data_IF_302241425717
#
_entry.id   IF_302241425717
#
_cell.length_a   1.000
_cell.length_b   1.000
_cell.length_c   1.000
_cell.angle_alpha   90.00
_cell.angle_beta   90.00
_cell.angle_gamma   90.00
#
_symmetry.space_group_name_H-M   'P 1'
#
loop_
_entity.id
_entity.type
_entity.pdbx_description
1 polymer ?
#
# COMPACT_ATOMS: atom_id res chain seq x y z
N UNK A 1 14.84 19.09 -24.52
CA UNK A 1 13.54 18.43 -24.79
C UNK A 1 13.41 17.19 -23.66
N UNK A 2 13.83 16.03 -24.72
CA UNK A 2 13.99 14.59 -24.13
C UNK A 2 14.33 14.42 -22.52
N UNK A 3 15.19 15.18 -22.26
CA UNK A 3 15.19 14.96 -20.68
C UNK A 3 14.51 15.06 -19.81
N UNK A 4 13.81 16.68 -20.05
CA UNK A 4 12.98 17.04 -19.60
C UNK A 4 11.21 15.69 -19.61
N UNK A 5 11.11 15.41 -20.78
CA UNK A 5 10.20 14.85 -21.02
C UNK A 5 10.26 13.28 -20.37
N UNK A 6 11.65 12.53 -20.76
CA UNK A 6 11.93 11.39 -19.77
C UNK A 6 11.64 11.86 -18.08
N UNK A 7 12.13 13.12 -17.72
CA UNK A 7 11.76 13.21 -16.04
C UNK A 7 10.44 13.52 -15.94
N UNK A 8 9.78 13.98 -16.78
CA UNK A 8 8.10 14.08 -16.53
C UNK A 8 7.56 12.60 -16.71
N UNK A 9 7.97 11.84 -17.06
CA UNK A 9 7.57 10.54 -17.47
C UNK A 9 8.03 9.47 -16.24
N UNK A 10 9.29 9.92 -15.52
CA UNK A 10 9.82 8.93 -14.72
C UNK A 10 8.77 9.31 -13.13
N UNK A 11 8.64 10.52 -13.26
CA UNK A 11 7.60 10.82 -12.07
C UNK A 11 6.67 10.42 -12.18
N UNK A 12 5.47 10.52 -13.36
CA UNK A 12 4.31 9.86 -13.51
C UNK A 12 4.09 8.51 -13.74
N UNK A 13 5.38 7.74 -14.20
CA UNK A 13 5.61 6.57 -14.52
C UNK A 13 5.57 6.03 -12.91
N UNK A 14 6.49 6.49 -12.28
CA UNK A 14 7.15 5.84 -10.80
C UNK A 14 5.93 6.10 -10.06
N UNK A 15 5.29 7.22 -10.25
CA UNK A 15 3.55 7.28 -9.12
C UNK A 15 2.86 6.96 -9.10
N UNK A 16 2.27 6.24 -10.26
CA UNK A 16 1.05 5.55 -11.37
C UNK A 16 1.70 4.24 -11.15
N UNK A 17 2.63 3.66 -10.76
CA UNK A 17 2.99 2.42 -10.22
C UNK A 17 2.87 2.08 -9.25
N UNK A 18 3.39 2.90 -7.91
CA UNK A 18 3.62 3.13 -6.91
C UNK A 18 1.76 2.78 -6.28
N UNK A 19 0.82 3.87 -6.77
CA UNK A 19 -0.03 3.44 -6.29
C UNK A 19 -0.77 2.57 -6.92
N UNK A 20 -0.75 1.83 -8.28
CA UNK A 20 -1.47 0.82 -8.23
C UNK A 20 -0.80 -0.55 -8.05
N UNK A 21 0.40 -0.63 -7.30
CA UNK A 21 1.06 -1.45 -6.72
C UNK A 21 0.75 -1.61 -5.13
N UNK A 22 0.95 -0.47 -4.34
CA UNK A 22 0.87 -0.21 -3.00
C UNK A 22 -0.63 -0.51 -2.09
N UNK A 23 -1.52 -0.43 -2.84
CA UNK A 23 -2.73 -1.51 -2.33
C UNK A 23 -3.91 -1.40 -3.35
N UNK A 24 -4.13 -2.84 -4.08
CA UNK A 24 -4.75 -2.94 -5.14
C UNK A 24 -6.27 -2.89 -4.99
N UNK A 25 -6.63 -3.27 -3.30
CA UNK A 25 -7.67 -3.53 -2.96
C UNK A 25 -8.66 -2.01 -2.81
N UNK A 26 -7.70 -0.85 -2.47
CA UNK A 26 -8.43 0.23 -2.54
C UNK A 26 -8.55 1.03 -4.03
N UNK A 27 -9.90 0.95 -4.38
CA UNK A 27 -10.20 1.74 -6.25
C UNK A 27 -9.86 2.63 -5.77
N UNK A 28 -9.53 3.53 -5.24
CA UNK A 28 -9.13 5.09 -5.66
C UNK A 28 -7.89 5.00 -5.83
N UNK A 29 -6.91 4.60 -4.95
CA UNK A 29 -5.70 3.98 -5.56
C UNK A 29 -5.38 3.79 -6.77
N UNK A 30 -5.51 2.51 -7.11
CA UNK A 30 -5.78 1.67 -8.06
C UNK A 30 -5.89 2.60 -9.32
N UNK A 31 -7.03 3.48 -9.32
CA UNK A 31 -7.63 4.14 -10.37
C UNK A 31 -6.60 4.71 -10.60
N UNK A 32 -6.11 6.00 -9.54
CA UNK A 32 -5.25 6.88 -9.70
C UNK A 32 -3.72 6.73 -10.45
N UNK A 33 -3.48 5.45 -9.81
CA UNK A 33 -2.37 4.84 -10.68
C UNK A 33 -2.65 4.56 -11.87
N UNK A 34 -3.23 4.05 -12.45
CA UNK A 34 -4.04 3.81 -13.62
C UNK A 34 -3.61 5.09 -14.34
N UNK A 35 -4.53 6.43 -14.23
CA UNK A 35 -4.54 7.34 -14.70
C UNK A 35 -3.32 7.92 -14.63
N UNK A 36 -2.42 7.72 -14.04
CA UNK A 36 -0.75 8.58 -14.13
C UNK A 36 -0.13 7.71 -14.96
N UNK A 37 -0.47 6.27 -14.95
CA UNK A 37 0.24 5.42 -16.30
C UNK A 37 0.10 5.56 -17.54
N UNK A 38 -1.29 5.79 -17.94
CA UNK A 38 -1.74 5.78 -18.88
C UNK A 38 -1.14 7.59 -19.39
N UNK A 39 -1.20 8.80 -18.47
CA UNK A 39 -0.52 10.04 -18.80
C UNK A 39 1.07 9.92 -19.20
N UNK A 40 1.69 8.88 -18.68
CA UNK A 40 2.89 8.62 -18.95
C UNK A 40 3.33 8.14 -19.83
N UNK A 41 2.47 7.18 -20.57
CA UNK A 41 2.33 6.58 -22.27
C UNK A 41 2.00 7.64 -22.84
N UNK A 42 1.40 8.64 -22.60
CA UNK A 42 0.84 9.55 -23.49
C UNK A 42 2.70 10.88 -24.06
N UNK A 43 3.22 10.65 -22.39
CA UNK A 43 4.40 11.53 -22.19
C UNK A 43 5.12 10.97 -23.22
N UNK A 44 5.32 9.11 -23.45
CA UNK A 44 6.06 8.26 -23.97
C UNK A 44 5.91 8.51 -25.29
N UNK A 45 5.09 8.52 -25.84
CA UNK A 45 4.19 8.23 -27.10
C UNK A 45 4.60 10.26 -27.70
N UNK A 46 4.51 11.11 -27.09
CA UNK A 46 4.37 12.56 -27.53
C UNK A 46 5.81 12.82 -28.08
N UNK A 47 6.91 12.61 -27.77
CA UNK A 47 8.30 12.77 -29.05
C UNK A 47 8.40 11.97 -30.39
N UNK A 48 7.42 10.87 -30.78
CA UNK A 48 7.33 10.21 -31.86
C UNK A 48 6.36 11.25 -33.06
N UNK A 49 6.45 11.13 -34.02
CA UNK A 49 5.54 11.36 -35.34
C UNK A 49 5.00 9.96 -36.12
N UNK A 50 3.65 10.24 -35.97
CA UNK A 50 3.06 9.73 -36.92
C UNK A 50 1.61 9.21 -36.65
N UNK A 51 0.82 8.36 -37.29
CA UNK A 51 -0.55 8.84 -37.46
C UNK A 51 -1.60 7.87 -36.34
N UNK A 52 -0.26 6.33 -36.24
CA UNK A 52 -0.89 5.48 -35.53
C UNK A 52 -0.47 6.12 -33.56
N UNK A 53 0.72 6.14 -33.75
CA UNK A 53 1.59 6.94 -32.76
C UNK A 53 0.99 8.34 -32.08
N UNK A 54 0.36 9.12 -33.00
CA UNK A 54 -0.29 10.19 -32.52
C UNK A 54 -1.67 9.70 -32.33
N UNK A 55 -2.35 8.96 -32.87
CA UNK A 55 -3.68 8.33 -32.35
C UNK A 55 -3.66 7.76 -30.64
N UNK A 56 -2.37 6.91 -30.35
CA UNK A 56 -2.21 6.30 -28.84
C UNK A 56 -2.14 7.54 -28.33
N UNK A 57 -1.27 8.53 -28.92
CA UNK A 57 -1.10 9.81 -27.57
C UNK A 57 -2.40 10.56 -27.35
N UNK A 58 -3.20 10.38 -28.08
CA UNK A 58 -4.03 11.24 -28.22
C UNK A 58 -5.64 10.29 -26.83
N UNK A 59 -5.07 9.35 -27.26
CA UNK A 59 -6.23 8.52 -26.41
C UNK A 59 -5.70 8.25 -24.94
N UNK A 60 -4.44 7.97 -24.67
CA UNK A 60 -3.37 7.88 -23.60
C UNK A 60 -3.50 9.64 -23.05
N UNK A 61 -3.53 10.57 -23.82
CA UNK A 61 -3.59 11.94 -22.96
C UNK A 61 -4.98 12.15 -22.37
N UNK A 62 -6.45 11.74 -23.32
CA UNK A 62 -7.63 11.95 -22.66
C UNK A 62 -8.38 10.50 -21.50
N UNK A 63 -7.64 9.72 -21.89
CA UNK A 63 -7.89 8.47 -20.47
C UNK A 63 -7.87 8.68 -19.72
N UNK A 64 -6.71 9.52 -18.61
CA UNK A 64 -6.53 9.98 -17.36
C UNK A 64 -7.95 11.16 -17.15
N UNK A 65 -8.52 11.96 -17.68
CA UNK A 65 -10.15 12.38 -17.55
C UNK A 65 -10.52 11.46 -17.08
N UNK A 66 -10.74 10.47 -18.21
CA UNK A 66 -12.63 9.36 -17.75
C UNK A 66 -11.54 8.46 -16.44
N UNK A 67 -10.42 8.15 -16.28
CA UNK A 67 -10.15 7.75 -14.98
C UNK A 67 -10.30 8.50 -13.90
N UNK A 68 -10.08 9.72 -13.89
CA UNK A 68 -10.43 10.33 -12.81
C UNK A 68 -11.88 10.54 -12.19
N UNK A 69 -12.60 10.64 -13.09
CA UNK A 69 -13.65 10.41 -13.34
C UNK A 69 -14.36 9.66 -11.99
N UNK A 70 -13.90 8.15 -11.91
CA UNK A 70 -13.91 7.08 -11.18
C UNK A 70 -13.07 6.98 -9.82
N UNK A 71 -12.10 8.10 -9.72
CA UNK A 71 -11.12 8.42 -8.66
C UNK A 71 -12.05 9.38 -7.66
N UNK A 72 -12.70 10.19 -8.29
CA UNK A 72 -13.93 11.06 -7.68
C UNK A 72 -15.08 10.34 -7.42
N UNK A 73 -15.27 9.37 -7.75
CA UNK A 73 -16.98 8.51 -7.03
C UNK A 73 -16.15 7.61 -5.69
N UNK A 74 -14.95 7.39 -6.31
CA UNK A 74 -14.26 6.56 -4.84
C UNK A 74 -13.92 7.02 -4.17
N UNK A 75 -14.06 8.43 -3.84
CA UNK A 75 -13.28 9.43 -2.72
C UNK A 75 -14.96 9.64 -2.27
N UNK A 76 -16.04 9.55 -2.67
CA UNK A 76 -17.42 9.83 -2.31
C UNK A 76 -17.28 9.17 -0.96
N UNK A 77 -18.36 9.70 0.39
CA UNK A 77 -18.94 8.67 1.59
C UNK A 77 -18.88 7.50 1.55
N UNK A 78 -18.86 6.28 2.29
CA UNK A 78 -19.24 5.23 2.00
C UNK A 78 -20.99 5.36 2.08
N UNK A 79 -21.60 5.79 2.77
CA UNK A 79 -22.76 6.45 3.51
C UNK A 79 -24.12 7.36 1.68
N UNK A 80 -23.07 7.40 1.25
CA UNK A 80 -23.53 8.56 -0.23
C UNK A 80 -24.72 7.49 -1.17
N UNK A 81 -25.98 8.14 -0.97
CA UNK A 81 -27.09 7.22 -1.91
C UNK A 81 -26.56 6.80 -3.35
N UNK A 82 -25.73 7.88 -4.22
CA UNK A 82 -25.28 7.96 -5.63
C UNK A 82 -23.89 7.23 -5.69
N UNK A 83 -23.50 6.87 -4.42
CA UNK A 83 -22.09 6.80 -5.08
C UNK A 83 -22.22 5.16 -5.66
N UNK A 84 -22.84 3.98 -5.32
CA UNK A 84 -22.90 2.91 -5.69
C UNK A 84 -23.79 2.81 -7.32
N UNK A 85 -24.58 3.46 -7.54
CA UNK A 85 -25.30 3.43 -8.87
C UNK A 85 -24.48 4.39 -10.00
N UNK A 86 -23.66 5.43 -9.39
CA UNK A 86 -22.74 6.58 -10.13
C UNK A 86 -21.75 5.52 -10.38
N UNK A 87 -20.98 4.87 -9.57
CA UNK A 87 -19.69 3.39 -9.82
C UNK A 87 -20.28 2.70 -10.57
N UNK A 88 -21.34 2.38 -10.94
CA UNK A 88 -21.65 0.85 -12.00
C UNK A 88 -21.77 1.56 -13.61
N UNK A 89 -22.50 2.86 -13.37
CA UNK A 89 -23.05 3.95 -14.41
C UNK A 89 -21.41 3.87 -15.33
N UNK A 90 -20.27 4.18 -14.34
CA UNK A 90 -18.65 5.00 -14.61
C UNK A 90 -18.09 3.37 -14.94
N UNK A 91 -18.68 2.44 -14.68
CA UNK A 91 -17.19 1.18 -15.17
C UNK A 91 -17.77 0.81 -16.28
N UNK A 92 -19.38 1.01 -16.56
CA UNK A 92 -20.02 -0.09 -17.80
C UNK A 92 -20.13 0.93 -18.59
N UNK A 93 -20.67 2.25 -18.48
CA UNK A 93 -20.83 3.05 -19.26
C UNK A 93 -20.19 3.82 -20.18
N UNK A 94 -19.51 4.96 -18.80
CA UNK A 94 -18.49 6.24 -19.00
C UNK A 94 -17.53 5.83 -19.85
N UNK A 95 -16.63 4.59 -18.81
CA UNK A 95 -15.68 4.45 -18.90
C UNK A 95 -15.15 3.59 -20.47
N UNK A 96 -15.79 2.78 -20.98
CA UNK A 96 -16.16 2.33 -22.23
C UNK A 96 -16.60 3.23 -23.27
N UNK A 97 -17.33 3.99 -23.28
CA UNK A 97 -18.22 4.58 -24.17
C UNK A 97 -17.02 5.85 -23.89
N UNK A 98 -16.80 6.48 -23.30
CA UNK A 98 -15.46 7.54 -23.64
C UNK A 98 -14.10 7.04 -24.31
N UNK A 99 -13.80 5.83 -24.00
CA UNK A 99 -12.78 4.91 -24.63
C UNK A 99 -13.21 4.95 -26.15
N UNK A 100 -14.51 4.37 -26.36
CA UNK A 100 -14.27 4.24 -27.54
C UNK A 100 -14.56 5.74 -28.14
N UNK A 101 -15.19 6.91 -27.89
CA UNK A 101 -15.54 8.12 -28.26
C UNK A 101 -13.63 8.74 -28.46
N UNK A 102 -12.67 8.60 -27.75
CA UNK A 102 -11.37 9.03 -27.42
C UNK A 102 -10.78 7.98 -28.86
N UNK A 103 -10.89 6.76 -29.32
CA UNK A 103 -10.63 5.97 -30.20
C UNK A 103 -10.91 6.20 -31.95
N UNK A 104 -12.27 6.91 -31.58
CA UNK A 104 -13.04 7.40 -32.75
C UNK A 104 -12.62 8.60 -33.57
N UNK A 105 -12.48 9.95 -32.26
CA UNK A 105 -12.05 10.74 -32.31
C UNK A 105 -9.93 10.91 -33.22
N UNK A 106 -9.24 9.99 -32.67
CA UNK A 106 -7.70 9.76 -32.78
C UNK A 106 -8.17 9.60 -34.20
N UNK A 107 -8.91 8.60 -34.49
CA UNK A 107 -8.79 8.11 -36.18
C UNK A 107 -9.55 9.20 -36.88
N UNK A 108 -10.83 9.72 -36.81
CA UNK A 108 -11.36 10.59 -37.45
C UNK A 108 -10.40 12.07 -37.77
N UNK A 109 -10.14 12.17 -37.04
CA UNK A 109 -9.37 13.59 -36.87
C UNK A 109 -9.84 14.94 -36.93
N UNK A 110 -9.72 16.25 -36.69
CA UNK A 110 -10.47 17.26 -36.77
C UNK A 110 -11.74 17.85 -36.05
N UNK A 111 -12.01 18.84 -36.74
CA UNK A 111 -13.27 19.41 -35.59
C UNK A 111 -14.20 19.09 -34.92
N UNK A 112 -14.46 18.06 -34.44
CA UNK A 112 -14.98 16.92 -33.27
C UNK A 112 -14.25 16.91 -32.02
N UNK A 113 -12.64 17.08 -32.05
CA UNK A 113 -11.88 17.40 -30.64
C UNK A 113 -13.10 18.38 -29.60
N UNK A 114 -13.99 19.61 -30.02
CA UNK A 114 -14.67 19.95 -29.48
C UNK A 114 -15.54 19.05 -28.42
N UNK A 115 -16.30 18.48 -29.26
CA UNK A 115 -17.71 17.36 -28.86
C UNK A 115 -17.23 16.56 -28.02
N UNK A 116 -15.75 15.72 -28.56
CA UNK A 116 -15.03 14.91 -27.63
C UNK A 116 -14.44 15.49 -26.34
N UNK A 117 -13.83 16.47 -25.53
CA UNK A 117 -13.51 17.05 -24.70
C UNK A 117 -14.69 17.49 -24.24
N UNK A 118 -15.99 17.87 -24.52
CA UNK A 118 -17.55 17.53 -23.77
C UNK A 118 -17.69 16.72 -23.28
N UNK A 119 -17.32 15.64 -24.14
CA UNK A 119 -17.93 14.05 -23.31
C UNK A 119 -16.85 12.91 -22.91
N UNK A 120 -16.08 13.74 -22.70
CA UNK A 120 -14.82 12.94 -21.45
C UNK A 120 -14.74 13.94 -20.52
N UNK A 121 -15.49 15.20 -20.63
CA UNK A 121 -14.98 16.20 -19.21
C UNK A 121 -16.71 16.04 -18.74
N UNK A 122 -17.42 16.30 -19.05
CA UNK A 122 -18.85 15.92 -18.82
C UNK A 122 -18.95 14.95 -17.68
N UNK A 123 -18.37 13.65 -17.71
CA UNK A 123 -18.48 12.76 -16.19
C UNK A 123 -17.81 13.66 -15.23
N UNK A 124 -16.48 13.87 -15.72
CA UNK A 124 -15.71 14.44 -14.85
C UNK A 124 -16.03 15.78 -13.82
N UNK A 125 -16.94 16.26 -14.79
CA UNK A 125 -17.31 17.95 -14.19
C UNK A 125 -18.63 17.08 -13.16
N UNK A 126 -19.72 15.96 -13.56
CA UNK A 126 -20.30 15.76 -12.77
C UNK A 126 -19.97 14.90 -11.55
N UNK A 127 -19.09 14.01 -11.29
CA UNK A 127 -18.31 13.64 -10.61
C UNK A 127 -17.90 14.89 -9.28
N UNK A 128 -17.29 15.66 -10.11
CA UNK A 128 -17.15 16.95 -8.95
C UNK A 128 -18.25 17.51 -8.76
N UNK A 129 -18.89 17.63 -9.04
CA UNK A 129 -20.55 18.26 -8.37
C UNK A 129 -21.13 17.33 -7.26
N UNK A 130 -20.96 16.02 -7.81
CA UNK A 130 -21.17 15.39 -7.01
C UNK A 130 -20.25 15.13 -5.38
N UNK A 131 -19.48 14.93 -5.42
CA UNK A 131 -18.31 15.55 -4.29
C UNK A 131 -18.47 16.61 -3.82
N UNK A 132 -18.70 17.81 -4.64
CA UNK A 132 -19.45 19.09 -3.38
C UNK A 132 -20.80 18.98 -3.10
N UNK A 133 -21.81 18.05 -3.67
CA UNK A 133 -22.64 17.81 -3.29
C UNK A 133 -23.20 17.23 -2.05
N UNK A 134 -21.81 15.75 -1.35
CA UNK A 134 -22.41 15.51 -0.53
C UNK A 134 -21.68 15.97 0.59
N UNK A 135 -21.25 17.06 0.69
CA UNK A 135 -20.44 17.83 1.78
C UNK A 135 -21.61 18.04 2.46
N UNK A 136 -21.60 17.96 3.85
CA UNK A 136 -22.34 18.49 4.72
C UNK A 136 -21.36 19.46 6.47
N UNK A 137 -20.53 20.07 5.86
CA UNK A 137 -19.55 21.40 6.40
C UNK A 137 -18.35 21.95 5.39
N UNK A 138 -17.62 22.51 6.41
CA UNK A 138 -16.96 23.99 5.43
C UNK A 138 -15.36 22.50 4.57
N UNK A 139 -15.24 23.23 3.69
CA UNK A 139 -13.89 22.79 2.92
C UNK A 139 -12.53 22.39 3.55
N UNK A 140 -12.49 21.15 3.80
CA UNK A 140 -11.05 21.02 4.54
C UNK A 140 -10.05 21.42 3.45
N UNK A 141 -8.74 21.98 3.75
CA UNK A 141 -7.68 22.29 2.95
C UNK A 141 -7.54 20.86 1.66
N UNK A 142 -7.36 19.88 2.10
CA UNK A 142 -7.49 18.69 1.32
C UNK A 142 -9.08 18.17 0.51
N UNK A 143 -9.88 18.45 0.82
CA UNK A 143 -10.90 19.00 -0.02
C UNK A 143 -11.03 19.43 -1.33
N UNK A 144 -10.06 20.89 -0.43
CA UNK A 144 -10.10 21.79 -1.32
C UNK A 144 -8.84 21.79 -2.13
N UNK A 145 -7.97 20.93 -1.95
CA UNK A 145 -6.67 20.96 -2.88
C UNK A 145 -7.30 19.68 -4.43
N UNK A 146 -8.14 18.89 -3.93
CA UNK A 146 -8.67 18.05 -4.91
C UNK A 146 -9.68 18.74 -5.62
N UNK A 147 -10.40 19.60 -4.91
CA UNK A 147 -10.78 20.49 -6.32
C UNK A 147 -10.11 21.18 -7.21
N UNK A 148 -9.75 21.98 -6.30
CA UNK A 148 -8.83 22.67 -7.17
C UNK A 148 -8.09 22.11 -8.56
N UNK A 149 -7.00 20.97 -7.73
CA UNK A 149 -6.33 20.33 -8.91
C UNK A 149 -7.08 19.26 -9.79
N UNK A 150 -8.46 18.95 -9.71
CA UNK A 150 -9.24 18.21 -10.62
C UNK A 150 -10.03 19.16 -11.49
N UNK A 151 -10.10 20.85 -11.37
CA UNK A 151 -10.36 21.69 -12.24
C UNK A 151 -9.18 22.48 -12.96
N UNK A 152 -8.59 23.05 -12.65
CA UNK A 152 -7.32 23.09 -13.27
C UNK A 152 -6.77 21.60 -14.66
N UNK A 153 -6.56 20.39 -14.02
CA UNK A 153 -6.65 19.14 -14.56
C UNK A 153 -7.89 19.23 -15.78
N UNK A 154 -8.68 19.61 -15.37
CA UNK A 154 -10.20 19.47 -16.41
C UNK A 154 -9.74 20.74 -17.47
N UNK A 155 -8.97 21.99 -16.78
CA UNK A 155 -8.79 23.00 -18.02
C UNK A 155 -7.62 22.45 -18.78
N UNK A 156 -6.85 22.11 -18.25
CA UNK A 156 -5.49 21.57 -18.60
C UNK A 156 -6.03 20.10 -19.65
N UNK A 157 -6.87 19.16 -19.62
CA UNK A 157 -7.55 18.32 -20.57
C UNK A 157 -8.00 18.76 -21.58
N UNK A 158 -8.89 20.10 -21.49
CA UNK A 158 -9.46 20.86 -22.21
C UNK A 158 -8.14 21.00 -23.25
N UNK A 159 -7.43 21.71 -22.90
CA UNK A 159 -6.43 22.28 -23.91
C UNK A 159 -5.23 20.93 -24.35
N UNK A 160 -5.21 19.91 -24.24
CA UNK A 160 -4.76 19.02 -24.83
C UNK A 160 -6.14 18.13 -25.77
N UNK A 161 -7.23 18.57 -25.19
CA UNK A 161 -8.10 17.71 -26.61
C UNK A 161 -8.56 18.38 -28.03
N UNK A 162 -8.41 19.48 -27.18
CA UNK A 162 -8.68 21.01 -28.26
C UNK A 162 -7.44 21.82 -28.59
N UNK A 163 -6.40 21.36 -29.73
CA UNK A 163 -5.62 22.32 -30.29
C UNK A 163 -5.98 23.52 -30.24
N UNK A 164 -5.90 24.58 -29.09
CA UNK A 164 -6.34 26.17 -29.34
C UNK A 164 -5.08 26.78 -29.82
N UNK A 165 -4.16 25.89 -30.50
CA UNK A 165 -2.64 26.93 -31.04
C UNK A 165 -2.16 28.42 -30.36
N UNK A 166 -2.56 28.38 -29.21
CA UNK A 166 -1.84 29.63 -28.52
C UNK A 166 -1.38 29.42 -27.22
N UNK A 167 -0.83 27.95 -27.01
CA UNK A 167 -0.05 27.89 -25.78
C UNK A 167 0.89 26.22 -26.85
N UNK A 168 2.12 26.11 -25.94
CA UNK A 168 2.71 25.35 -26.44
C UNK A 168 2.74 23.79 -26.03
N UNK A 169 2.09 22.88 -26.87
CA UNK A 169 2.02 21.17 -26.10
C UNK A 169 2.57 21.16 -25.33
N UNK A 170 4.39 21.06 -24.39
CA UNK A 170 5.15 20.40 -23.95
C UNK A 170 4.41 21.16 -22.75
N UNK A 171 4.13 22.57 -22.74
CA UNK A 171 3.69 23.23 -21.66
C UNK A 171 2.16 22.88 -20.94
N UNK A 172 1.40 22.63 -22.20
CA UNK A 172 0.11 22.15 -21.31
C UNK A 172 -0.31 20.69 -21.34
N UNK A 173 0.35 19.70 -21.61
CA UNK A 173 0.85 18.61 -20.92
C UNK A 173 2.27 18.72 -19.72
N UNK A 174 2.79 19.44 -19.60
CA UNK A 174 3.76 19.43 -18.07
C UNK A 174 2.65 20.33 -17.38
N UNK A 175 1.60 20.96 -17.39
CA UNK A 175 0.66 21.56 -16.75
C UNK A 175 -0.33 20.13 -16.01
N UNK A 176 -0.69 19.70 -16.95
CA UNK A 176 -2.03 18.14 -16.62
C UNK A 176 -0.91 17.20 -15.81
N UNK A 177 0.52 17.22 -15.94
CA UNK A 177 1.43 16.31 -15.17
C UNK A 177 1.43 16.89 -14.00
N UNK A 178 1.77 18.01 -13.55
CA UNK A 178 1.28 18.49 -11.99
C UNK A 178 0.20 18.42 -11.67
N UNK A 179 -0.88 18.84 -12.12
CA UNK A 179 -2.19 17.96 -11.50
C UNK A 179 -2.56 17.01 -11.57
N UNK A 180 -2.49 15.99 -12.76
CA UNK A 180 -2.07 14.54 -11.61
C UNK A 180 -1.37 14.58 -10.48
N UNK A 181 -0.08 14.46 -10.90
CA UNK A 181 0.98 14.37 -9.61
C UNK A 181 0.48 14.86 -8.73
N UNK A 182 -0.35 16.02 -8.01
CA UNK A 182 -0.64 16.66 -6.98
C UNK A 182 -1.71 15.47 -6.63
N UNK A 183 -2.88 15.44 -7.27
CA UNK A 183 -4.05 14.56 -7.45
C UNK A 183 -3.54 13.10 -6.73
N UNK A 184 -2.47 12.52 -7.42
CA UNK A 184 -1.76 11.40 -7.08
C UNK A 184 -1.42 11.31 -5.48
N UNK A 185 -0.46 12.48 -5.38
CA UNK A 185 0.09 12.37 -3.77
C UNK A 185 -1.04 12.89 -2.53
N UNK A 186 -1.97 13.35 -3.00
CA UNK A 186 -3.47 13.76 -2.03
C UNK A 186 -4.40 12.07 -1.95
N UNK A 187 -4.21 11.13 -2.81
CA UNK A 187 -5.04 10.28 -2.47
C UNK A 187 -4.12 9.21 -1.73
N UNK A 188 -2.60 8.91 -2.23
CA UNK A 188 -1.77 8.36 -1.62
C UNK A 188 -1.61 8.59 0.12
N UNK A 189 -1.91 10.17 0.15
CA UNK A 189 -1.78 10.35 1.81
C UNK A 189 -2.76 10.60 2.24
N UNK A 190 -4.33 10.00 1.51
CA UNK A 190 -5.58 9.98 1.80
C UNK A 190 -5.58 8.34 2.63
N UNK A 191 -5.39 7.62 1.57
CA UNK A 191 -5.99 6.21 2.03
C UNK A 191 -4.31 5.81 3.43
N UNK A 192 -3.18 6.15 3.27
CA UNK A 192 -1.98 6.36 3.98
C UNK A 192 -2.95 6.72 5.74
N UNK A 193 -3.42 7.93 5.73
CA UNK A 193 -4.04 8.44 6.89
C UNK A 193 -5.50 7.48 7.30
N UNK A 194 -6.29 7.02 6.13
CA UNK A 194 -7.33 5.78 6.68
C UNK A 194 -6.45 4.98 7.35
N UNK A 195 -5.39 4.05 6.64
CA UNK A 195 -5.10 2.84 7.02
C UNK A 195 -4.03 3.45 8.14
N UNK A 196 -3.81 4.52 9.21
CA UNK A 196 -3.31 4.82 10.35
C UNK A 196 -1.75 4.36 9.91
N UNK A 197 -1.10 4.12 8.62
CA UNK A 197 0.27 4.09 8.08
C UNK A 197 1.26 5.36 8.45
N UNK A 198 2.52 5.13 8.17
CA UNK A 198 3.45 6.07 7.89
C UNK A 198 3.79 6.20 6.21
N UNK A 199 2.84 7.16 5.29
CA UNK A 199 3.31 6.91 4.15
C UNK A 199 5.04 7.65 3.77
N UNK A 200 5.22 8.54 4.46
CA UNK A 200 6.36 9.56 4.25
C UNK A 200 7.95 8.49 3.73
N UNK A 201 7.96 7.62 4.61
CA UNK A 201 9.30 6.93 4.39
C UNK A 201 9.00 5.76 3.06
N UNK A 202 8.47 5.00 2.88
CA UNK A 202 7.98 3.91 2.06
C UNK A 202 7.83 4.90 0.69
N UNK A 203 6.89 5.75 0.63
CA UNK A 203 7.30 7.13 -0.72
C UNK A 203 8.19 7.13 -0.77
N UNK A 204 9.21 8.33 0.04
CA UNK A 204 10.56 8.48 0.06
C UNK A 204 11.76 7.17 -0.37
N UNK A 205 11.60 6.09 0.09
CA UNK A 205 12.18 4.95 -0.22
C UNK A 205 12.16 4.74 -1.43
N UNK A 206 10.66 4.32 -2.02
CA UNK A 206 10.70 4.19 -3.26
C UNK A 206 11.00 5.44 -4.50
N UNK A 207 10.44 6.44 -4.04
CA UNK A 207 11.27 7.85 -4.82
C UNK A 207 12.22 7.39 -5.06
N UNK A 208 13.44 7.81 -3.79
CA UNK A 208 14.68 7.35 -3.99
C UNK A 208 15.08 6.21 -4.87
N UNK A 209 14.93 4.79 -4.85
CA UNK A 209 14.87 4.09 -5.57
C UNK A 209 14.53 4.04 -7.33
N UNK A 210 13.05 4.69 -7.23
CA UNK A 210 13.39 5.15 -9.05
C UNK A 210 14.11 6.58 -9.48
N UNK A 211 14.62 7.16 -8.33
CA UNK A 211 15.40 8.53 -8.76
C UNK A 211 16.94 7.92 -9.25
N UNK A 212 17.37 7.11 -8.46
CA UNK A 212 18.73 6.42 -8.95
C UNK A 212 18.69 5.45 -10.17
N UNK A 213 17.22 4.94 -10.55
CA UNK A 213 17.07 3.87 -11.65
C UNK A 213 17.05 5.35 -12.87
N UNK A 214 16.30 5.94 -12.65
CA UNK A 214 16.48 6.77 -13.40
C UNK A 214 17.90 7.42 -14.20
N UNK A 215 18.33 8.44 -13.37
CA UNK A 215 19.59 8.54 -13.10
C UNK A 215 20.64 7.43 -13.68
N UNK A 216 20.69 6.09 -13.14
CA UNK A 216 21.51 5.23 -13.46
C UNK A 216 21.49 5.16 -15.57
N UNK A 217 20.36 4.74 -15.49
CA UNK A 217 19.74 4.10 -16.99
C UNK A 217 19.41 5.15 -17.82
N UNK A 218 18.71 6.47 -17.65
CA UNK A 218 18.49 7.60 -18.21
C UNK A 218 20.32 8.30 -18.83
N UNK A 219 20.67 8.39 -17.89
CA UNK A 219 22.29 9.28 -17.53
C UNK A 219 23.12 8.07 -18.81
N UNK A 220 23.14 6.82 -18.70
CA UNK A 220 24.07 6.28 -19.60
C UNK A 220 23.63 6.69 -21.31
N UNK A 221 21.76 6.41 -21.51
CA UNK A 221 20.90 6.78 -22.52
C UNK A 221 21.60 8.48 -23.11
N UNK A 222 21.42 9.23 -22.42
CA UNK A 222 22.21 10.73 -22.48
C UNK A 222 24.03 10.94 -22.58
N UNK A 223 24.77 9.81 -21.72
CA UNK A 223 26.12 9.42 -22.31
C UNK A 223 25.91 9.14 -24.05
N UNK A 224 25.36 8.70 -24.52
CA UNK A 224 25.05 8.05 -25.62
C UNK A 224 24.70 8.97 -26.51
N UNK A 225 23.88 10.02 -26.84
CA UNK A 225 23.69 11.30 -27.07
C UNK A 225 24.70 12.16 -27.17
N UNK A 226 24.97 12.47 -26.19
CA UNK A 226 26.26 13.29 -26.31
C UNK A 226 27.58 12.78 -26.68
N UNK A 227 27.87 11.19 -26.96
CA UNK A 227 28.90 11.01 -27.81
C UNK A 227 28.75 10.88 -29.01
N UNK A 228 27.42 10.50 -29.74
CA UNK A 228 26.95 10.61 -30.89
C UNK A 228 27.39 12.06 -31.75
N UNK A 229 27.48 13.01 -30.85
CA UNK A 229 27.78 14.29 -31.90
C UNK A 229 26.75 14.96 -32.45
N UNK A 230 25.52 14.52 -32.31
CA UNK A 230 24.42 14.95 -32.71
C UNK A 230 23.71 16.21 -32.30
N UNK A 231 23.23 17.08 -32.96
CA UNK A 231 22.96 18.32 -32.24
C UNK A 231 21.77 17.73 -31.09
N UNK A 232 21.23 19.23 -30.30
CA UNK A 232 19.87 19.12 -29.70
C UNK A 232 18.63 18.87 -30.19
N UNK A 233 18.66 18.44 -31.64
CA UNK A 233 17.45 18.15 -32.06
C UNK A 233 17.08 16.61 -33.26
N UNK A 234 18.80 16.82 -33.26
CA UNK A 234 18.34 15.19 -34.13
C UNK A 234 18.56 13.69 -33.09
N UNK A 235 18.36 13.85 -32.21
CA UNK A 235 17.86 12.53 -31.30
C UNK A 235 17.41 11.32 -32.28
N UNK A 236 17.72 10.42 -32.94
CA UNK A 236 17.28 8.73 -33.26
C UNK A 236 15.77 9.06 -32.50
N UNK A 237 14.88 8.66 -33.05
CA UNK A 237 13.67 7.43 -32.44
C UNK A 237 14.00 6.62 -31.70
N UNK A 238 14.64 5.75 -32.70
CA UNK A 238 15.60 4.54 -31.46
C UNK A 238 15.85 4.85 -30.60
N UNK A 239 16.97 5.80 -30.35
CA UNK A 239 17.62 6.42 -29.12
C UNK A 239 16.49 6.98 -28.30
N UNK A 240 15.21 7.64 -28.50
CA UNK A 240 14.29 7.77 -27.86
C UNK A 240 13.61 7.00 -27.09
N UNK A 241 13.14 6.06 -28.44
CA UNK A 241 12.72 4.96 -27.81
C UNK A 241 13.03 4.06 -26.65
N UNK A 242 14.31 3.93 -26.65
CA UNK A 242 15.48 3.17 -25.71
C UNK A 242 15.65 3.92 -24.00
N UNK A 243 15.65 5.17 -24.62
CA UNK A 243 15.54 6.24 -23.32
C UNK A 243 13.87 5.81 -22.16
N UNK A 244 12.91 5.88 -23.06
CA UNK A 244 11.68 5.44 -22.05
C UNK A 244 11.79 4.27 -21.88
N UNK A 245 11.93 3.44 -22.97
CA UNK A 245 11.89 1.87 -22.47
C UNK A 245 12.34 1.17 -21.18
N UNK A 246 14.16 2.05 -21.21
CA UNK A 246 15.57 1.39 -20.26
C UNK A 246 14.87 2.02 -18.88
N UNK A 247 14.93 3.66 -18.92
CA UNK A 247 14.20 3.94 -17.71
C UNK A 247 13.00 3.79 -17.46
N UNK A 248 11.74 3.24 -18.02
CA UNK A 248 10.43 2.85 -17.77
C UNK A 248 10.59 1.36 -17.19
N UNK A 249 11.23 0.63 -17.52
CA UNK A 249 11.62 -0.77 -17.31
C UNK A 249 12.44 -0.54 -15.95
N UNK A 250 13.40 -0.38 -15.63
CA UNK A 250 13.88 0.27 -14.88
C UNK A 250 13.49 0.78 -13.38
N UNK A 251 12.62 2.02 -13.42
CA UNK A 251 11.50 1.96 -12.55
C UNK A 251 11.00 0.97 -12.23
N UNK A 252 9.94 0.44 -13.02
CA UNK A 252 8.84 -0.27 -13.10
C UNK A 252 9.44 -1.73 -11.70
N UNK A 253 10.81 -2.69 -12.06
CA UNK A 253 11.83 -3.25 -11.25
C UNK A 253 11.55 -2.90 -10.26
N UNK A 254 12.25 -1.62 -9.99
CA UNK A 254 12.41 -0.96 -8.29
C UNK A 254 11.04 -0.63 -8.03
N UNK A 255 10.43 -0.28 -8.37
CA UNK A 255 9.04 0.39 -7.76
C UNK A 255 8.17 -0.64 -7.98
N UNK A 256 7.93 -2.11 -8.54
CA UNK A 256 7.19 -3.28 -8.03
C UNK A 256 8.26 -4.05 -7.78
N UNK A 257 9.13 -4.30 -6.98
CA UNK A 257 10.47 -5.09 -7.17
C UNK A 257 9.78 -6.55 -5.84
N UNK A 258 8.60 -6.53 -4.85
CA UNK A 258 8.11 -7.03 -4.51
C UNK A 258 6.97 -8.29 -5.28
N UNK A 259 6.28 -7.37 -5.90
CA UNK A 259 5.60 -8.12 -7.06
C UNK A 259 6.39 -8.86 -8.02
N UNK A 260 7.87 -8.63 -8.74
CA UNK A 260 8.23 -8.70 -9.73
C UNK A 260 9.06 -10.09 -8.66
N UNK A 261 9.46 -9.90 -7.50
CA UNK A 261 10.06 -10.91 -6.98
C UNK A 261 8.90 -12.28 -6.46
N UNK A 262 7.72 -11.91 -6.60
CA UNK A 262 6.86 -12.91 -6.11
C UNK A 262 6.51 -13.60 -7.51
N UNK A 263 6.66 -12.63 -8.72
CA UNK A 263 6.41 -13.70 -10.09
C UNK A 263 7.75 -14.43 -10.15
N UNK A 264 8.79 -14.31 -9.78
CA UNK A 264 10.01 -14.75 -10.06
C UNK A 264 9.96 -16.37 -8.81
N UNK A 265 9.82 -16.19 -7.81
CA UNK A 265 9.44 -16.91 -6.98
C UNK A 265 8.43 -17.80 -7.12
N UNK A 266 6.90 -17.34 -7.86
CA UNK A 266 6.45 -18.39 -8.80
C UNK A 266 6.94 -18.94 -9.90
N UNK A 267 7.58 -19.07 -10.51
CA UNK A 267 8.58 -19.90 -11.52
C UNK A 267 9.54 -20.30 -10.91
N UNK A 268 10.28 -19.69 -10.51
CA UNK A 268 11.42 -20.81 -9.83
C UNK A 268 11.14 -22.03 -8.53
N UNK A 269 9.67 -21.55 -7.95
CA UNK A 269 9.65 -22.41 -6.70
C UNK A 269 8.18 -22.64 -6.98
N UNK A 270 7.74 -23.35 -8.27
CA UNK A 270 6.43 -23.68 -8.97
C UNK A 270 6.08 -24.85 -7.88
N UNK A 271 7.19 -25.95 -7.82
CA UNK A 271 7.02 -27.25 -7.33
C UNK A 271 7.23 -27.40 -5.55
N UNK A 272 7.51 -25.90 -5.16
CA UNK A 272 7.84 -26.07 -3.51
C UNK A 272 6.70 -25.20 -2.93
N UNK A 273 5.29 -25.08 -2.81
CA UNK A 273 4.56 -24.01 -2.13
C UNK A 273 5.11 -23.65 -0.65
N UNK A 274 5.44 -24.80 -0.24
CA UNK A 274 5.77 -24.46 1.67
C UNK A 274 7.15 -23.25 1.36
N UNK A 275 8.17 -23.35 0.27
CA UNK A 275 8.95 -22.13 0.67
C UNK A 275 8.33 -21.06 0.09
N UNK A 276 7.81 -20.63 -0.68
CA UNK A 276 6.81 -19.72 -1.53
C UNK A 276 6.42 -19.05 -0.34
N UNK A 277 5.31 -19.62 0.65
CA UNK A 277 5.04 -19.15 1.70
C UNK A 277 5.77 -18.27 2.77
N UNK A 278 6.77 -19.07 3.25
CA UNK A 278 8.17 -18.80 3.88
C UNK A 278 8.30 -17.51 3.43
N UNK A 279 8.78 -17.46 1.73
CA UNK A 279 9.26 -16.55 1.41
C UNK A 279 8.51 -15.45 1.25
N UNK A 280 7.22 -15.37 0.79
CA UNK A 280 6.66 -14.21 1.14
C UNK A 280 6.33 -13.62 2.43
N UNK A 281 6.02 -14.41 3.76
CA UNK A 281 5.93 -14.10 5.26
C UNK A 281 7.07 -13.08 5.79
N UNK A 282 8.28 -13.35 4.82
CA UNK A 282 9.44 -13.08 5.56
C UNK A 282 9.25 -11.73 4.78
N UNK A 283 9.35 -11.45 3.65
CA UNK A 283 9.40 -10.51 2.57
C UNK A 283 8.40 -9.05 3.16
N UNK A 284 6.70 -9.58 3.56
CA UNK A 284 6.19 -8.54 4.10
C UNK A 284 6.27 -8.73 5.60
N UNK A 285 6.91 -9.15 6.02
CA UNK A 285 7.66 -9.11 7.80
C UNK A 285 8.74 -7.52 7.19
N UNK A 286 9.26 -7.68 6.16
CA UNK A 286 10.45 -6.82 5.81
C UNK A 286 9.88 -5.44 5.20
N UNK A 287 8.86 -5.60 4.25
CA UNK A 287 8.49 -4.60 3.54
C UNK A 287 7.23 -3.83 4.64
N UNK A 288 6.54 -4.18 5.99
CA UNK A 288 5.68 -3.67 6.32
C UNK A 288 7.22 -2.81 7.86
N UNK A 289 8.16 -3.04 7.32
CA UNK A 289 9.12 -2.69 8.78
C UNK A 289 9.16 -0.50 8.29
N UNK A 290 9.50 -0.63 7.02
CA UNK A 290 9.28 1.03 6.94
C UNK A 290 7.71 1.37 7.08
N UNK A 291 6.90 0.74 7.11
CA UNK A 291 5.54 1.75 7.15
C UNK A 291 4.76 1.59 8.57
N UNK A 292 5.61 0.95 9.58
CA UNK A 292 5.59 0.88 10.65
C UNK A 292 6.38 2.57 11.62
N UNK A 293 5.27 3.30 11.42
CA UNK A 293 5.95 3.94 12.56
C UNK A 293 7.10 4.12 13.22
N UNK A 294 8.34 4.28 12.83
CA UNK A 294 9.17 4.39 13.91
C UNK A 294 9.14 4.78 15.41
N UNK A 295 8.06 5.81 15.41
CA UNK A 295 7.61 6.45 16.62
C UNK A 295 5.87 6.29 16.74
N UNK A 296 5.35 5.48 16.63
CA UNK A 296 3.77 5.34 16.95
C UNK A 296 4.13 4.50 18.53
N UNK A 297 4.05 5.88 19.22
CA UNK A 297 4.19 5.99 21.01
C UNK A 297 3.15 4.41 21.12
N UNK A 298 3.28 3.48 21.04
CA UNK A 298 2.40 2.35 22.11
C UNK A 298 1.59 2.99 23.36
N UNK A 299 1.73 3.84 23.55
CA UNK A 299 0.95 4.99 24.13
C UNK A 299 -0.07 5.90 24.22
N UNK A 300 0.08 6.07 22.64
CA UNK A 300 -1.36 6.69 21.46
C UNK A 300 -2.08 5.33 21.45
N UNK A 301 -2.05 4.13 21.59
CA UNK A 301 -3.34 3.36 21.08
C UNK A 301 -4.07 3.00 22.17
N UNK A 302 -5.17 3.19 21.68
CA UNK A 302 -6.29 2.49 22.68
C UNK A 302 -6.13 0.99 22.95
N UNK A 303 -7.11 1.27 23.98
CA UNK A 303 -6.56 -0.26 25.15
C UNK A 303 -6.93 -1.36 24.42
N UNK A 304 -8.11 -1.44 23.64
CA UNK A 304 -8.32 -2.15 23.12
C UNK A 304 -7.69 -2.65 21.75
N UNK A 305 -7.13 -1.86 21.81
CA UNK A 305 -6.09 -1.94 20.19
C UNK A 305 -5.01 -2.74 20.90
N UNK A 306 -4.25 -2.10 21.89
CA UNK A 306 -3.19 -2.70 22.47
C UNK A 306 -3.17 -4.16 23.19
N UNK A 307 -4.37 -4.44 23.07
CA UNK A 307 -4.71 -5.91 23.94
C UNK A 307 -4.95 -6.71 22.57
N UNK A 308 -5.48 -6.54 21.36
CA UNK A 308 -5.05 -6.97 20.28
C UNK A 308 -3.87 -7.64 19.91
N UNK A 309 -2.94 -6.53 20.02
CA UNK A 309 -1.85 -6.99 20.07
C UNK A 309 -1.40 -7.76 20.63
N UNK A 310 -1.34 -7.87 21.55
CA UNK A 310 -1.12 -9.16 22.98
C UNK A 310 -1.41 -9.92 22.53
N UNK A 311 -2.45 -10.13 22.25
CA UNK A 311 -3.61 -11.55 21.99
C UNK A 311 -2.33 -11.90 20.75
N UNK A 312 -2.33 -11.54 19.85
CA UNK A 312 -1.62 -11.89 18.81
C UNK A 312 -0.37 -12.08 18.68
N UNK A 313 0.51 -11.69 19.76
CA UNK A 313 1.78 -12.09 20.49
C UNK A 313 1.93 -13.04 21.13
N UNK A 314 0.69 -13.29 21.94
CA UNK A 314 0.56 -14.43 22.68
C UNK A 314 0.10 -15.87 21.93
N UNK A 315 -0.88 -15.43 20.89
CA UNK A 315 -0.79 -16.62 19.87
C UNK A 315 0.29 -17.19 20.04
N UNK A 316 1.25 -16.60 18.80
CA UNK A 316 2.49 -16.74 18.36
C UNK A 316 3.29 -16.69 19.05
N UNK A 317 3.18 -16.95 20.16
CA UNK A 317 4.46 -17.17 20.82
C UNK A 317 5.51 -17.86 21.55
N UNK A 318 5.17 -18.98 20.68
CA UNK A 318 6.24 -20.23 19.96
C UNK A 318 6.76 -20.13 18.93
N UNK A 319 6.65 -18.84 18.08
CA UNK A 319 6.91 -19.10 16.80
C UNK A 319 8.01 -17.48 16.96
N UNK A 320 9.47 -17.50 17.30
CA UNK A 320 10.02 -15.84 17.04
C UNK A 320 10.42 -15.37 15.66
N UNK A 321 9.88 -16.16 14.84
CA UNK A 321 10.20 -15.26 13.73
C UNK A 321 8.82 -14.26 12.86
N UNK A 322 7.39 -14.63 14.06
CA UNK A 322 6.54 -14.27 14.19
C UNK A 322 6.42 -13.33 15.35
N UNK A 323 7.15 -13.39 16.40
CA UNK A 323 7.29 -12.40 17.24
C UNK A 323 8.14 -11.16 17.04
N UNK A 324 9.22 -11.57 15.72
CA UNK A 324 10.08 -10.46 15.01
C UNK A 324 9.16 -8.94 14.44
N UNK A 325 8.01 -9.88 13.68
CA UNK A 325 6.82 -9.10 12.48
C UNK A 325 5.88 -8.20 13.64
N UNK A 326 6.12 -8.42 15.57
CA UNK A 326 4.89 -7.72 16.24
C UNK A 326 5.17 -6.63 16.86
N UNK A 327 4.09 -5.57 16.64
CA UNK A 327 4.59 -4.13 16.89
C UNK A 327 5.17 -3.76 18.70
N UNK A 328 4.70 -4.90 19.12
CA UNK A 328 5.54 -4.64 20.77
C UNK A 328 6.83 -5.07 21.36
N UNK A 329 7.25 -5.61 19.66
CA UNK A 329 9.09 -4.96 20.25
C UNK A 329 9.61 -3.38 20.32
N UNK A 330 9.05 -2.85 20.40
CA UNK A 330 8.97 -1.10 20.33
C UNK A 330 8.45 -0.89 21.65
N UNK A 331 8.17 -1.80 22.84
CA UNK A 331 8.07 -1.80 24.01
C UNK A 331 9.01 -1.11 25.12
N UNK A 332 9.22 0.41 25.56
CA UNK A 332 9.84 0.75 26.40
C UNK A 332 10.93 -0.36 27.25
N UNK A 333 9.74 -1.31 27.88
CA UNK A 333 10.51 -2.04 28.73
C UNK A 333 11.52 -3.42 27.93
N UNK A 334 11.47 -3.22 26.90
CA UNK A 334 12.23 -4.05 25.84
C UNK A 334 13.48 -3.53 25.47
N UNK A 335 13.20 -2.37 25.06
CA UNK A 335 14.68 -1.34 25.15
C UNK A 335 15.35 -1.10 26.46
N UNK A 336 14.39 -0.92 27.77
CA UNK A 336 15.13 -1.14 28.99
C UNK A 336 15.82 -1.94 28.57
N UNK A 337 15.81 -3.50 28.92
CA UNK A 337 16.56 -4.71 29.13
C UNK A 337 17.58 -5.17 27.97
N UNK A 338 17.61 -4.59 26.83
CA UNK A 338 18.69 -4.21 26.17
C UNK A 338 19.74 -3.23 26.31
N UNK A 339 19.85 -2.40 26.50
CA UNK A 339 20.08 -1.73 27.25
C UNK A 339 20.76 -0.27 25.33
N UNK A 340 21.80 0.15 25.52
CA UNK A 340 22.43 1.05 24.70
C UNK A 340 23.05 -0.01 23.30
N UNK A 341 22.76 -1.48 23.40
CA UNK A 341 23.18 -2.34 22.55
C UNK A 341 22.22 -1.93 20.97
N UNK A 342 22.87 -2.04 20.16
CA UNK A 342 21.94 -2.18 18.83
C UNK A 342 22.01 -3.84 18.65
N UNK A 343 20.65 -4.17 19.53
CA UNK A 343 20.47 -5.59 19.94
C UNK A 343 19.34 -5.99 18.08
N UNK A 344 19.85 -7.04 17.54
CA UNK A 344 18.91 -7.57 16.14
C UNK A 344 17.68 -7.28 16.59
N UNK A 345 16.92 -7.79 15.21
CA UNK A 345 15.56 -8.25 16.08
C UNK A 345 14.74 -9.21 16.64
N UNK A 346 16.20 -10.41 16.19
CA UNK A 346 15.84 -11.05 16.95
C UNK A 346 16.42 -11.70 18.58
N UNK A 347 17.61 -10.28 19.00
CA UNK A 347 16.95 -10.15 20.23
C UNK A 347 16.26 -9.10 20.90
N UNK A 348 15.67 -8.97 20.33
CA UNK A 348 14.36 -7.86 20.51
C UNK A 348 13.72 -8.74 20.76
N UNK A 349 13.22 -10.01 20.02
CA UNK A 349 11.87 -10.80 19.70
C UNK A 349 12.18 -11.44 21.40
N UNK A 350 13.46 -11.86 21.51
CA UNK A 350 14.04 -12.86 22.51
C UNK A 350 13.27 -12.00 24.05
N UNK A 351 13.38 -10.79 24.17
CA UNK A 351 13.05 -10.17 25.24
C UNK A 351 12.07 -9.66 25.04
N UNK A 352 10.85 -9.64 24.54
CA UNK A 352 9.59 -9.28 24.11
C UNK A 352 8.73 -11.02 24.72
N UNK A 353 9.49 -12.12 24.49
CA UNK A 353 8.98 -13.23 24.65
C UNK A 353 9.07 -13.27 26.19
N UNK A 354 10.64 -13.42 26.43
CA UNK A 354 10.68 -12.95 28.43
C UNK A 354 9.65 -12.08 28.69
N UNK A 355 9.34 -11.20 28.24
CA UNK A 355 8.35 -10.25 28.72
C UNK A 355 6.64 -10.67 29.14
N UNK A 356 6.58 -11.56 27.53
CA UNK A 356 5.20 -12.12 27.77
C UNK A 356 5.46 -13.38 28.97
N UNK A 357 6.27 -14.25 28.74
CA UNK A 357 6.43 -15.13 29.99
C UNK A 357 6.42 -14.66 31.46
N UNK A 358 7.10 -13.67 31.76
CA UNK A 358 6.66 -13.03 33.06
C UNK A 358 5.44 -12.09 33.13
N UNK A 359 4.99 -11.80 32.60
CA UNK A 359 3.52 -11.95 32.61
C UNK A 359 2.41 -12.75 32.99
N UNK A 360 2.87 -13.62 32.42
CA UNK A 360 2.28 -15.12 32.35
C UNK A 360 2.18 -15.60 33.72
N UNK A 361 3.29 -15.55 33.79
CA UNK A 361 3.59 -16.25 35.17
C UNK A 361 3.28 -14.69 36.80
N UNK A 362 3.04 -14.18 36.56
CA UNK A 362 2.33 -12.94 37.94
C UNK A 362 0.68 -13.74 37.54
N UNK A 363 0.14 -14.07 36.87
CA UNK A 363 -0.95 -14.80 37.28
C UNK A 363 -1.12 -16.00 37.30
N UNK A 364 -0.05 -16.75 38.33
CA UNK A 364 0.35 -17.93 38.55
C UNK A 364 0.16 -17.42 40.42
N UNK A 365 -1.13 -18.31 40.64
CA UNK A 365 -1.36 -17.95 42.13
C UNK A 365 0.12 -18.08 43.11
N UNK A 366 0.09 -17.50 44.43
CA UNK A 366 1.45 -17.65 44.87
C UNK A 366 1.12 -18.70 45.77
N UNK A 367 2.10 -18.92 45.85
CA UNK A 367 3.09 -20.76 47.15
C UNK A 367 1.85 -21.95 46.99
N UNK A 368 1.64 -22.39 45.20
CA UNK A 368 1.02 -23.82 45.07
C UNK A 368 1.78 -24.31 43.70
N UNK A 369 2.10 -25.01 43.21
CA UNK A 369 2.58 -25.98 42.10
C UNK A 369 1.74 -26.20 41.05
N UNK A 370 0.44 -26.25 41.09
CA UNK A 370 -0.32 -26.70 40.21
C UNK A 370 -1.91 -26.28 41.01
N UNK A 371 -2.86 -25.49 40.22
CA UNK A 371 -4.53 -25.73 40.58
C UNK A 371 -5.51 -25.28 39.50
N UNK A 372 -6.48 -25.89 39.78
CA UNK A 372 -7.80 -26.35 39.06
C UNK A 372 -8.80 -25.04 38.98
N UNK A 373 -8.15 -24.85 40.33
CA UNK A 373 -8.96 -23.30 40.91
C UNK A 373 -9.55 -21.87 40.24
N UNK A 374 -10.94 -21.66 40.44
CA UNK A 374 -10.96 -20.16 39.82
C UNK A 374 -10.04 -19.26 39.60
N UNK A 375 -9.05 -19.29 40.43
CA UNK A 375 -7.95 -18.61 40.39
C UNK A 375 -6.89 -18.67 39.24
N UNK A 376 -7.03 -19.79 39.39
CA UNK A 376 -5.43 -20.40 38.21
C UNK A 376 -6.00 -20.36 36.69
N UNK A 377 -7.15 -19.97 36.43
CA UNK A 377 -7.80 -19.71 34.95
C UNK A 377 -7.03 -19.25 33.73
N UNK A 378 -6.84 -18.04 34.49
CA UNK A 378 -6.08 -17.80 33.19
C UNK A 378 -4.62 -17.38 32.87
N UNK A 379 -3.56 -17.92 34.14
CA UNK A 379 -2.47 -18.59 34.16
C UNK A 379 -2.24 -20.21 33.27
N UNK A 380 -3.57 -20.93 33.40
CA UNK A 380 -3.44 -22.09 32.80
C UNK A 380 -4.14 -22.13 31.57
N UNK A 381 -4.60 -21.08 31.08
CA UNK A 381 -5.50 -20.75 30.13
C UNK A 381 -4.60 -20.59 28.85
N UNK A 382 -3.43 -19.72 29.66
CA UNK A 382 -1.67 -19.09 28.56
C UNK A 382 -0.49 -19.91 28.55
N UNK A 383 -0.43 -20.43 29.68
CA UNK A 383 0.52 -20.89 29.74
C UNK A 383 0.74 -22.54 29.47
N UNK A 384 -0.43 -23.03 29.65
CA UNK A 384 0.18 -24.34 29.05
C UNK A 384 -0.47 -24.81 27.19
N UNK A 385 -1.13 -23.90 26.30
CA UNK A 385 -1.49 -23.92 25.37
C UNK A 385 -0.53 -23.40 24.69
N UNK A 386 0.23 -22.20 25.17
CA UNK A 386 1.00 -21.12 24.48
C UNK A 386 2.77 -21.24 24.80
N UNK A 387 3.10 -21.55 25.96
CA UNK A 387 3.93 -21.89 26.52
C UNK A 387 4.88 -23.09 26.48
N UNK A 388 3.93 -24.17 26.99
CA UNK A 388 4.42 -25.20 27.43
C UNK A 388 3.94 -26.30 25.84
N UNK A 389 3.09 -24.93 24.95
CA UNK A 389 2.71 -25.81 23.71
C UNK A 389 1.52 -26.77 23.61
N UNK A 390 0.94 -26.97 24.66
CA UNK A 390 0.17 -28.09 24.74
C UNK A 390 -1.18 -27.93 23.98
N UNK A 391 -1.57 -28.72 23.36
CA UNK A 391 -2.68 -28.97 22.29
C UNK A 391 -4.21 -29.37 22.89
N UNK A 392 -4.56 -29.29 23.82
CA UNK A 392 -6.08 -29.98 23.96
C UNK A 392 -6.77 -30.04 23.62
N UNK A 393 -7.54 -30.03 22.19
CA UNK A 393 -8.28 -30.00 21.58
C UNK A 393 -7.93 -30.61 20.42
N UNK A 394 -6.78 -30.97 19.94
CA UNK A 394 -5.92 -31.71 19.05
C UNK A 394 -6.58 -33.00 18.37
N UNK A 395 -7.47 -33.16 17.29
CA UNK A 395 -7.91 -35.01 17.21
C UNK A 395 -7.20 -35.87 17.84
N UNK A 396 -5.19 -35.57 17.71
CA UNK A 396 -4.53 -36.64 17.99
C UNK A 396 -3.61 -35.33 18.94
N UNK A 397 -3.40 -35.63 20.42
CA UNK A 397 -2.76 -35.04 21.00
C UNK A 397 -1.35 -35.89 20.91
N UNK A 398 0.09 -35.19 20.89
CA UNK A 398 1.22 -36.13 21.16
C UNK A 398 1.25 -35.33 22.71
N UNK A 399 1.56 -36.68 23.50
CA UNK A 399 1.36 -36.35 24.89
C UNK A 399 3.01 -37.33 24.91
N UNK A 400 3.73 -37.14 24.54
CA UNK A 400 5.52 -37.99 24.29
C UNK A 400 6.41 -36.31 24.94
N UNK A 401 6.55 -36.52 26.19
CA UNK A 401 7.49 -35.89 26.11
C UNK A 401 6.87 -34.58 27.41
N UNK A 402 5.72 -34.75 27.92
CA UNK A 402 4.87 -33.81 28.78
C UNK A 402 5.23 -34.33 29.96
N UNK A 403 5.52 -33.19 31.20
CA UNK A 403 5.67 -33.59 33.02
C UNK A 403 4.77 -33.65 32.65
N UNK A 404 4.84 -34.11 34.52
CA UNK A 404 4.12 -34.71 35.46
C UNK A 404 2.56 -33.27 35.29
N UNK A 405 2.94 -32.23 35.74
CA UNK A 405 2.07 -30.87 35.59
C UNK A 405 1.48 -30.76 34.57
N UNK A 406 2.14 -31.13 33.25
CA UNK A 406 1.58 -31.01 31.57
C UNK A 406 0.57 -31.49 32.00
N UNK A 407 0.92 -33.12 31.98
CA UNK A 407 -0.30 -33.87 31.98
C UNK A 407 -1.25 -33.69 32.58
N UNK A 408 -1.66 -33.62 33.78
CA UNK A 408 -2.66 -33.17 34.41
C UNK A 408 -3.58 -32.11 34.12
N UNK A 409 -2.49 -30.93 33.59
CA UNK A 409 -3.60 -29.86 33.04
C UNK A 409 -3.89 -30.18 31.82
N UNK A 410 -3.60 -31.01 30.92
CA UNK A 410 -4.06 -31.35 30.00
C UNK A 410 -5.52 -32.06 30.25
N UNK A 411 -5.40 -33.04 30.93
CA UNK A 411 -6.08 -33.88 31.15
C UNK A 411 -7.52 -33.31 31.89
N UNK A 412 -7.13 -32.32 32.47
CA UNK A 412 -8.23 -30.87 33.42
C UNK A 412 -9.01 -30.17 32.00
N UNK A 413 -8.17 -29.05 31.28
CA UNK A 413 -8.98 -28.81 30.15
C UNK A 413 -9.58 -29.93 29.36
N UNK A 414 -9.29 -30.76 29.23
CA UNK A 414 -10.18 -31.60 28.48
C UNK A 414 -11.13 -32.29 29.06
N UNK A 415 -11.02 -32.67 30.27
CA UNK A 415 -12.28 -33.02 30.81
C UNK A 415 -13.21 -32.13 31.48
N UNK A 416 -12.90 -30.95 31.84
CA UNK A 416 -13.57 -29.75 32.35
C UNK A 416 -13.76 -28.71 31.72
N UNK A 417 -13.34 -28.16 30.90
CA UNK A 417 -13.20 -27.08 30.61
C UNK A 417 -13.56 -27.33 28.81
N UNK A 418 -14.75 -26.98 28.49
CA UNK A 418 -14.74 -26.57 27.05
C UNK A 418 -13.71 -25.69 26.27
N UNK A 419 -14.09 -26.07 24.38
CA UNK A 419 -13.23 -25.06 23.85
C UNK A 419 -13.76 -23.65 23.90
N UNK A 420 -14.90 -23.54 23.75
CA UNK A 420 -15.58 -22.14 23.82
C UNK A 420 -15.21 -21.05 25.03
N UNK A 421 -14.75 -22.01 26.53
CA UNK A 421 -14.58 -21.09 27.56
C UNK A 421 -13.17 -21.18 27.36
N UNK A 422 -12.01 -22.03 27.01
CA UNK A 422 -10.85 -21.89 26.87
C UNK A 422 -10.82 -20.38 26.31
N UNK A 423 -11.29 -20.89 25.22
CA UNK A 423 -11.09 -19.14 23.95
C UNK A 423 -11.45 -18.22 24.40
N UNK A 424 -12.35 -18.52 25.56
CA UNK A 424 -12.90 -16.48 26.22
C UNK A 424 -12.00 -16.25 27.29
N UNK A 425 -11.21 -17.48 28.26
CA UNK A 425 -10.20 -17.36 29.27
C UNK A 425 -8.86 -16.82 28.27
N UNK A 426 -8.55 -17.05 27.41
CA UNK A 426 -7.57 -16.68 26.63
C UNK A 426 -8.15 -15.02 26.44
N UNK A 427 -8.60 -14.57 26.05
CA UNK A 427 -9.56 -13.67 25.54
C UNK A 427 -9.60 -12.59 26.72
N UNK A 428 -9.89 -13.08 27.76
CA UNK A 428 -9.38 -12.02 28.83
C UNK A 428 -8.42 -12.29 29.59
N UNK A 429 -7.60 -13.08 29.57
CA UNK A 429 -6.13 -13.26 29.98
C UNK A 429 -5.26 -11.94 29.14
N UNK A 430 -5.85 -11.91 27.87
CA UNK A 430 -4.97 -11.40 27.29
C UNK A 430 -5.10 -9.57 27.52
N UNK A 431 -6.85 -9.67 28.10
CA UNK A 431 -6.56 -8.49 28.65
C UNK A 431 -5.91 -7.65 29.93
N UNK A 432 -5.68 -8.69 30.52
CA UNK A 432 -4.95 -8.64 31.91
C UNK A 432 -3.33 -8.51 31.63
N UNK A 433 -2.88 -9.85 30.53
CA UNK A 433 -1.12 -9.44 30.36
C UNK A 433 -1.34 -8.17 30.01
N UNK A 434 -2.07 -7.52 28.92
CA UNK A 434 -2.17 -6.03 28.14
C UNK A 434 -1.74 -5.18 29.35
N UNK A 435 -2.73 -5.19 30.34
CA UNK A 435 -3.12 -4.15 32.03
C UNK A 435 -1.53 -3.78 32.16
N UNK A 436 -1.04 -5.23 32.44
CA UNK A 436 0.29 -5.19 32.97
C UNK A 436 1.16 -5.13 32.23
N UNK A 437 1.12 -5.55 31.05
CA UNK A 437 2.29 -4.73 30.33
C UNK A 437 2.40 -2.70 30.06
N UNK A 438 1.15 -2.24 30.21
CA UNK A 438 0.96 -1.05 29.92
C UNK A 438 1.81 -0.15 31.13
N UNK A 439 1.47 -0.81 32.79
CA UNK A 439 1.63 -0.87 33.86
C UNK A 439 3.42 -0.40 34.04
N UNK A 440 3.70 -1.24 33.52
CA UNK A 440 5.34 -1.42 33.07
C UNK A 440 6.00 -0.61 32.34
N UNK A 441 5.36 0.19 31.60
CA UNK A 441 5.99 1.01 30.09
C UNK A 441 5.27 2.65 30.42
N UNK A 442 4.25 2.67 31.19
CA UNK A 442 3.82 4.08 31.96
C UNK A 442 4.62 4.24 32.71
#
# INVERSE_FOLDING_TARGET
>A
MLVLAVAAFAVAWWLGLYLAGRDPADPAMRRAGLGLVSYALALATAPFDGSVVDAFGYVFAGLPALIWTGVLLALLPDGAPWRAPAERAWRFVVLPLGLVELVAAAVAGGGWEPVTAVLVLLPLGAALWLVLRARTGPLELRQGVVVLATLLFGLGAVAVLVPMGGLPDWLVLAAVGVDLVVLGVVVAVTNALESGEALGADLRRSAVGALLAAVVFGGQVGLVTLASGDGPGDVDDALRALAFGVVGAAIAVVTLASAVQAAVDRLAFAGTPALRASRTELRDASDALPRRDAHHHLDDLDDDAFVRLVRDALRNYGDLGKLVSSPLLALPAVDARLGDRHAHALDRATELKALLLESIERLRPRDADFGTSEEWRYFNALYFPYVAGIRPYRRQPDLSGLDDTSRRAFDWLRRYVPERTLYNWQNAAARVVAHDLRTRTG
#
